data_IF_110041180718
#
_entry.id   IF_110041180718
#
_cell.length_a   1.000
_cell.length_b   1.000
_cell.length_c   1.000
_cell.angle_alpha   90.00
_cell.angle_beta   90.00
_cell.angle_gamma   90.00
#
_symmetry.space_group_name_H-M   'P 1'
#
loop_
_entity.id
_entity.type
_entity.pdbx_description
1 polymer ?
#
# COMPACT_ATOMS: atom_id res chain seq x y z
N UNK A 1 -5.11 20.41 35.63
CA UNK A 1 -6.20 19.20 35.25
C UNK A 1 -7.02 19.34 34.38
N UNK A 2 -6.58 19.21 32.92
CA UNK A 2 -7.86 18.44 31.86
C UNK A 2 -8.34 17.39 31.86
N UNK A 3 -9.81 17.46 32.30
CA UNK A 3 -10.52 15.70 31.93
C UNK A 3 -10.74 15.99 30.65
N UNK A 4 -9.85 15.18 30.22
CA UNK A 4 -9.63 14.81 28.89
C UNK A 4 -9.40 13.38 28.11
N UNK A 5 -10.78 13.23 27.41
CA UNK A 5 -10.60 11.81 26.48
C UNK A 5 -10.62 10.59 27.09
N UNK A 6 -9.88 10.13 28.13
CA UNK A 6 -10.38 9.04 28.77
C UNK A 6 -8.84 8.40 28.39
N UNK A 7 -7.91 8.64 27.66
CA UNK A 7 -6.52 8.79 27.72
C UNK A 7 -5.62 9.55 28.50
N UNK A 8 -4.81 9.84 29.17
CA UNK A 8 -3.76 10.26 30.19
C UNK A 8 -2.40 9.59 30.88
N UNK A 9 -1.25 10.31 31.03
CA UNK A 9 -0.78 9.32 31.57
C UNK A 9 -0.21 9.83 32.89
N UNK A 10 -0.21 9.76 33.79
CA UNK A 10 -0.24 9.64 35.20
C UNK A 10 0.50 8.97 35.47
N UNK A 11 1.40 9.54 36.97
CA UNK A 11 1.83 7.97 37.96
C UNK A 11 3.11 7.38 36.95
N UNK A 12 4.03 8.00 35.57
CA UNK A 12 4.72 7.12 34.75
C UNK A 12 4.17 6.24 34.06
N UNK A 13 2.13 6.37 34.34
CA UNK A 13 1.74 5.18 33.15
C UNK A 13 0.81 5.63 32.50
N UNK A 14 0.53 5.25 31.23
CA UNK A 14 -0.39 5.13 30.21
C UNK A 14 -1.79 4.73 30.91
N UNK A 15 -2.76 5.42 31.41
CA UNK A 15 -4.17 5.39 31.05
C UNK A 15 -5.35 5.41 30.27
N UNK A 16 -5.54 4.05 29.95
CA UNK A 16 -6.88 3.87 28.82
C UNK A 16 -8.21 3.93 29.91
N UNK A 17 -9.15 5.27 30.37
CA UNK A 17 -10.04 4.56 30.40
C UNK A 17 -10.07 4.20 32.72
N UNK A 18 -8.69 4.64 32.83
CA UNK A 18 -8.34 4.17 33.97
C UNK A 18 -7.77 3.05 34.20
N UNK A 19 -7.90 1.85 33.05
CA UNK A 19 -6.45 0.78 32.99
C UNK A 19 -5.21 1.39 32.93
N UNK A 20 -4.18 0.70 33.00
CA UNK A 20 -3.14 0.93 32.70
C UNK A 20 -3.07 0.06 31.63
N UNK A 21 -2.01 1.19 30.29
CA UNK A 21 -1.78 0.07 29.04
C UNK A 21 -0.13 -0.46 29.36
N UNK A 22 0.44 1.18 29.47
CA UNK A 22 1.80 0.99 29.73
C UNK A 22 2.44 1.34 30.51
N UNK A 23 3.35 0.94 31.24
CA UNK A 23 4.25 1.59 32.88
C UNK A 23 5.60 2.17 32.45
N UNK A 24 5.79 3.33 33.33
CA UNK A 24 7.35 3.19 33.16
C UNK A 24 7.45 4.78 31.56
N UNK A 25 6.39 5.46 31.49
CA UNK A 25 6.39 6.49 30.80
C UNK A 25 7.08 7.58 30.48
N UNK A 26 7.83 7.27 29.36
CA UNK A 26 8.85 8.19 29.29
C UNK A 26 8.45 9.80 29.41
N UNK A 27 9.40 10.64 30.11
CA UNK A 27 8.49 12.29 30.72
C UNK A 27 8.68 13.06 29.46
N UNK A 28 8.96 12.63 28.38
CA UNK A 28 8.88 13.49 26.56
C UNK A 28 7.88 13.12 25.97
N UNK A 29 7.16 11.99 26.35
CA UNK A 29 5.59 11.64 25.86
C UNK A 29 4.38 12.57 25.79
N UNK A 30 3.94 13.02 24.74
CA UNK A 30 3.12 13.91 24.53
C UNK A 30 1.82 13.52 24.73
N UNK A 31 0.48 13.86 25.15
CA UNK A 31 -0.91 13.44 24.85
C UNK A 31 -1.63 14.77 24.36
N UNK A 32 -2.14 14.58 23.31
CA UNK A 32 -2.87 15.79 22.26
C UNK A 32 -4.12 14.91 22.40
N UNK A 33 -5.27 15.78 23.32
CA UNK A 33 -6.86 15.43 23.23
C UNK A 33 -7.15 15.87 21.72
N UNK A 34 -7.83 14.47 21.29
CA UNK A 34 -8.78 14.58 19.37
C UNK A 34 -9.97 15.71 20.25
N UNK A 35 -9.20 16.56 19.13
CA UNK A 35 -10.47 17.37 18.89
C UNK A 35 -11.21 17.03 17.93
N UNK A 36 -12.92 17.45 18.52
CA UNK A 36 -14.04 17.65 17.63
C UNK A 36 -15.38 16.74 18.33
N UNK A 37 -16.30 17.12 17.82
CA UNK A 37 -17.83 16.89 18.49
C UNK A 37 -17.99 15.01 17.91
N UNK A 38 -17.70 14.43 19.54
CA UNK A 38 -18.42 13.14 20.01
C UNK A 38 -16.79 11.57 19.80
N UNK A 39 -16.33 12.50 19.92
CA UNK A 39 -14.61 11.61 20.18
C UNK A 39 -14.64 11.79 21.68
N UNK A 40 -15.09 11.04 22.81
CA UNK A 40 -14.74 11.33 24.01
C UNK A 40 -14.15 10.57 24.69
N UNK A 41 -13.64 9.28 23.77
CA UNK A 41 -12.61 8.58 24.35
C UNK A 41 -11.38 8.69 23.51
N UNK A 42 -10.75 9.38 23.17
CA UNK A 42 -9.24 9.20 22.49
C UNK A 42 -8.44 10.57 22.01
N UNK A 43 -6.66 10.61 22.05
CA UNK A 43 -6.53 11.42 22.36
C UNK A 43 -5.04 10.55 21.34
N UNK A 44 -4.12 11.61 21.11
CA UNK A 44 -2.77 11.48 20.11
C UNK A 44 -1.63 11.31 20.90
N UNK A 45 -0.73 10.44 20.93
CA UNK A 45 0.47 10.11 21.34
C UNK A 45 1.77 11.23 20.34
N UNK A 46 2.49 11.87 21.12
CA UNK A 46 3.52 12.56 20.36
C UNK A 46 4.96 12.49 21.31
N UNK A 47 5.77 13.10 20.71
CA UNK A 47 7.27 13.25 21.55
C UNK A 47 7.81 14.86 21.58
N UNK A 48 7.64 15.06 22.59
CA UNK A 48 8.05 16.56 23.13
C UNK A 48 10.08 16.60 22.30
N UNK A 49 9.99 17.14 21.18
CA UNK A 49 11.55 17.69 21.08
C UNK A 49 12.44 16.55 20.49
N UNK A 50 13.09 16.22 19.57
CA UNK A 50 13.50 15.14 18.91
C UNK A 50 14.37 15.67 17.67
N UNK A 51 15.43 15.86 18.42
CA UNK A 51 16.62 15.47 16.89
C UNK A 51 16.18 15.48 15.59
N UNK A 52 16.79 16.30 15.05
CA UNK A 52 16.74 16.50 13.60
C UNK A 52 16.82 15.44 12.81
N UNK A 53 16.06 14.23 12.53
CA UNK A 53 16.64 13.49 11.67
C UNK A 53 15.63 12.90 10.65
N UNK A 54 16.21 12.21 9.34
CA UNK A 54 14.96 11.43 8.60
C UNK A 54 14.64 10.21 9.43
N UNK A 55 14.78 10.26 10.03
CA UNK A 55 14.62 8.68 11.02
C UNK A 55 15.03 9.38 12.46
N UNK A 56 13.62 8.57 13.33
CA UNK A 56 13.88 8.15 14.71
C UNK A 56 13.24 7.43 15.43
N UNK A 57 13.69 6.99 16.10
CA UNK A 57 12.56 6.08 17.49
C UNK A 57 12.84 6.35 18.60
N UNK A 58 11.52 6.68 19.34
CA UNK A 58 11.34 6.99 20.79
C UNK A 58 10.73 5.86 21.38
N UNK A 59 11.12 5.35 22.47
CA UNK A 59 11.27 4.63 23.66
C UNK A 59 9.56 5.50 24.34
N UNK A 60 8.64 4.95 24.09
CA UNK A 60 7.04 5.46 24.71
C UNK A 60 6.82 4.81 26.12
N UNK A 61 6.70 3.14 26.39
CA UNK A 61 6.50 2.88 27.49
C UNK A 61 6.44 1.70 27.42
N UNK A 62 6.63 0.77 28.89
CA UNK A 62 6.83 -0.75 28.98
C UNK A 62 5.32 -1.45 28.37
N UNK A 63 5.42 -2.07 27.55
CA UNK A 63 3.75 -3.18 27.82
C UNK A 63 4.08 -4.29 28.46
N UNK A 64 3.53 -4.85 29.22
CA UNK A 64 3.81 -6.12 30.17
C UNK A 64 2.64 -6.84 30.53
N UNK A 65 2.77 -7.86 30.75
CA UNK A 65 1.44 -8.86 31.51
C UNK A 65 0.00 -8.77 30.57
N UNK A 66 0.25 -8.09 29.26
CA UNK A 66 -1.26 -7.85 28.58
C UNK A 66 -1.41 -8.24 27.13
N UNK A 67 -2.42 -9.09 27.04
CA UNK A 67 -2.58 -9.86 25.77
C UNK A 67 -2.92 -8.04 24.97
N UNK A 68 -2.35 -8.52 23.27
CA UNK A 68 -2.65 -8.04 22.44
C UNK A 68 -2.41 -8.97 21.11
N UNK A 69 -2.93 -8.18 20.25
CA UNK A 69 -2.87 -8.37 18.73
C UNK A 69 -2.54 -7.20 18.07
N UNK A 70 -1.59 -7.51 17.34
CA UNK A 70 -1.18 -6.14 16.14
C UNK A 70 -1.18 -7.32 14.79
N UNK A 71 -1.46 -6.43 13.95
CA UNK A 71 -0.72 -6.10 12.39
C UNK A 71 0.38 -5.34 12.17
N UNK A 72 0.97 -6.15 11.01
CA UNK A 72 2.62 -5.61 11.04
C UNK A 72 3.05 -6.13 9.55
N UNK A 73 3.64 -5.19 9.03
CA UNK A 73 4.31 -5.93 7.71
C UNK A 73 5.36 -6.79 7.93
N UNK A 74 5.43 -8.01 7.32
CA UNK A 74 6.24 -9.25 7.73
C UNK A 74 7.02 -9.02 6.18
N UNK A 75 6.80 -8.53 5.49
CA UNK A 75 7.39 -8.25 3.87
C UNK A 75 7.02 -7.13 3.94
N UNK A 76 7.81 -6.17 2.51
CA UNK A 76 7.67 -4.78 2.10
C UNK A 76 6.14 -4.53 1.85
N UNK A 77 5.13 -5.55 0.80
CA UNK A 77 4.21 -5.41 0.51
C UNK A 77 2.99 -5.91 0.83
N UNK A 78 3.52 -6.81 2.25
CA UNK A 78 2.06 -7.86 2.64
C UNK A 78 1.78 -7.40 4.51
N UNK A 79 0.89 -7.46 5.22
CA UNK A 79 0.59 -7.49 6.61
C UNK A 79 -0.06 -8.81 7.22
N UNK A 80 0.42 -9.04 8.16
CA UNK A 80 -0.13 -10.36 8.67
C UNK A 80 -0.25 -10.16 10.60
N UNK A 81 -0.87 -11.10 11.28
CA UNK A 81 -1.35 -10.71 12.66
C UNK A 81 -0.18 -11.09 13.61
N UNK A 82 -0.04 -10.66 14.96
CA UNK A 82 0.31 -11.33 15.68
C UNK A 82 -0.01 -10.93 17.20
N UNK A 83 0.07 -12.07 17.80
CA UNK A 83 -0.43 -12.07 19.36
C UNK A 83 0.41 -12.20 20.25
N UNK A 84 0.54 -11.33 21.36
CA UNK A 84 1.32 -11.82 22.26
C UNK A 84 1.02 -10.62 23.61
N UNK A 85 1.90 -10.77 24.84
CA UNK A 85 1.28 -10.23 26.18
C UNK A 85 2.70 -8.89 26.53
N UNK A 86 4.01 -8.69 25.98
CA UNK A 86 4.98 -7.96 26.42
C UNK A 86 5.49 -6.90 25.20
N UNK A 87 5.97 -5.99 25.22
CA UNK A 87 6.39 -4.93 24.30
C UNK A 87 7.72 -5.61 23.26
N UNK A 88 8.55 -6.98 23.79
CA UNK A 88 9.35 -7.30 22.74
C UNK A 88 8.48 -8.08 21.62
N UNK A 89 7.31 -8.15 22.26
CA UNK A 89 6.46 -9.53 21.29
C UNK A 89 6.36 -8.66 19.78
N UNK A 90 5.80 -7.34 19.86
CA UNK A 90 5.33 -6.34 18.76
C UNK A 90 7.12 -6.25 18.11
N UNK A 91 6.57 -6.66 16.29
CA UNK A 91 7.25 -6.74 15.17
C UNK A 91 7.84 -5.17 15.23
N UNK A 92 8.85 -5.12 14.51
CA UNK A 92 8.93 -4.31 13.09
C UNK A 92 7.74 -3.82 12.66
N UNK A 93 7.60 -2.30 12.33
CA UNK A 93 6.38 -2.14 11.27
C UNK A 93 5.49 -2.17 11.49
N UNK A 94 4.67 -2.64 12.55
CA UNK A 94 3.56 -2.67 13.25
C UNK A 94 2.73 -1.39 13.03
N UNK A 95 1.80 -1.53 12.34
CA UNK A 95 0.42 -0.54 11.71
C UNK A 95 -0.45 -0.62 12.18
N UNK A 96 -0.90 -1.41 13.32
CA UNK A 96 -2.09 -1.67 14.57
C UNK A 96 -1.88 -2.23 15.29
N UNK A 97 -2.06 -1.51 16.67
CA UNK A 97 -2.27 -2.26 17.52
C UNK A 97 -3.59 -2.67 18.72
N UNK A 98 -3.95 -3.41 18.85
CA UNK A 98 -5.07 -3.56 20.01
C UNK A 98 -4.68 -4.35 21.20
N UNK A 99 -4.56 -3.44 22.18
CA UNK A 99 -4.34 -3.88 23.83
C UNK A 99 -5.03 -4.21 24.50
N UNK A 100 -5.84 -5.48 25.10
CA UNK A 100 -6.22 -5.81 26.33
C UNK A 100 -6.03 -5.06 27.74
N UNK A 101 -6.35 -3.89 28.36
CA UNK A 101 -5.67 -4.12 29.68
C UNK A 101 -7.07 -4.52 30.55
N UNK A 102 -6.55 -4.58 31.33
CA UNK A 102 -7.35 -4.98 32.79
C UNK A 102 -6.92 -4.45 33.85
N UNK A 103 -8.26 -3.25 34.86
CA UNK A 103 -7.75 -2.72 36.00
C UNK A 103 -7.19 -3.43 37.09
N UNK A 104 -7.14 -4.72 37.09
CA UNK A 104 -7.02 -5.70 38.42
C UNK A 104 -8.55 -5.60 38.81
N UNK A 105 -8.23 -6.98 39.48
CA UNK A 105 -9.69 -7.32 40.44
C UNK A 105 -10.83 -7.42 39.31
N UNK A 106 -11.97 -6.90 39.39
CA UNK A 106 -13.14 -7.18 39.21
C UNK A 106 -13.53 -6.14 38.18
N UNK A 107 -12.33 -5.29 37.41
CA UNK A 107 -12.78 -4.05 36.67
C UNK A 107 -13.06 -4.55 35.57
N UNK A 108 -13.85 -4.24 34.70
CA UNK A 108 -14.21 -4.42 33.15
C UNK A 108 -13.01 -4.35 32.38
N UNK A 109 -13.37 -5.65 31.36
CA UNK A 109 -11.96 -5.30 30.51
C UNK A 109 -11.83 -4.02 29.77
N UNK A 110 -10.42 -2.71 29.27
CA UNK A 110 -10.82 -2.13 28.34
C UNK A 110 -10.12 -2.63 26.93
N UNK A 111 -10.24 -2.12 25.78
CA UNK A 111 -10.00 -2.24 24.95
C UNK A 111 -9.25 -1.19 24.38
N UNK A 112 -8.10 -0.80 24.10
CA UNK A 112 -7.05 -0.27 23.71
C UNK A 112 -6.71 -0.10 22.30
N UNK A 113 -6.58 0.79 21.53
CA UNK A 113 -6.62 0.61 19.99
C UNK A 113 -5.32 1.62 19.68
N UNK A 114 -3.93 1.16 19.30
CA UNK A 114 -3.19 2.46 19.01
C UNK A 114 -3.51 2.55 17.49
N UNK A 115 -2.88 3.16 16.84
CA UNK A 115 -3.12 3.64 14.83
C UNK A 115 -2.19 4.41 14.79
N UNK A 116 -0.41 4.38 15.02
CA UNK A 116 0.47 4.99 13.72
C UNK A 116 -0.17 6.17 12.96
N UNK A 117 0.30 6.76 12.48
CA UNK A 117 -0.47 7.96 11.57
C UNK A 117 0.65 8.65 10.75
N UNK A 118 0.29 9.39 9.32
CA UNK A 118 1.20 9.90 9.46
C UNK A 118 1.08 11.42 9.23
N UNK A 119 2.36 12.55 9.74
CA UNK A 119 2.11 13.54 10.03
C UNK A 119 3.39 13.79 8.94
N UNK A 120 2.56 15.20 8.50
CA UNK A 120 3.57 16.24 7.41
C UNK A 120 3.92 14.66 6.21
N UNK A 121 5.63 15.16 6.13
CA UNK A 121 6.22 13.95 5.45
C UNK A 121 6.52 12.79 5.95
N UNK A 122 6.25 12.38 6.96
CA UNK A 122 6.71 11.38 8.41
C UNK A 122 5.68 10.61 8.40
N UNK A 123 6.00 8.90 8.31
CA UNK A 123 4.87 7.81 8.91
C UNK A 123 6.10 7.39 10.12
N UNK A 124 4.67 7.26 10.86
CA UNK A 124 5.13 6.61 12.43
C UNK A 124 4.22 5.15 12.41
N UNK A 125 5.29 4.15 12.71
CA UNK A 125 4.91 2.64 12.96
C UNK A 125 5.54 2.67 14.35
N UNK A 126 4.72 1.11 15.15
CA UNK A 126 5.21 0.59 15.70
C UNK A 126 6.42 -0.38 16.28
N UNK A 127 7.05 -0.30 17.32
CA UNK A 127 8.12 -2.11 17.24
C UNK A 127 8.19 -2.03 18.27
N UNK A 128 8.55 -3.11 18.80
CA UNK A 128 8.89 -3.46 20.31
C UNK A 128 10.39 -3.69 20.53
N UNK A 129 11.06 -3.52 21.96
CA UNK A 129 12.25 -3.96 22.25
C UNK A 129 12.69 -4.91 23.17
N UNK A 130 14.07 -5.07 23.58
CA UNK A 130 14.55 -5.84 24.48
C UNK A 130 14.08 -6.13 25.72
N UNK A 131 13.42 -4.54 26.31
CA UNK A 131 13.28 -4.03 27.43
C UNK A 131 12.05 -4.33 27.57
N UNK A 132 10.72 -4.59 26.64
CA UNK A 132 9.14 -4.44 26.70
C UNK A 132 8.97 -3.44 26.26
N UNK A 133 9.83 -2.43 26.17
CA UNK A 133 9.11 -1.03 25.55
C UNK A 133 8.66 -1.08 24.18
N UNK A 134 7.43 -0.18 24.53
CA UNK A 134 6.74 0.53 22.54
C UNK A 134 7.48 1.32 22.42
N UNK A 135 7.82 1.34 21.55
CA UNK A 135 8.55 2.34 20.60
C UNK A 135 7.89 2.86 19.55
N UNK A 136 7.95 4.09 18.69
CA UNK A 136 7.39 4.92 18.03
C UNK A 136 8.89 4.86 17.01
N UNK A 137 8.51 4.53 16.34
CA UNK A 137 9.41 4.57 14.93
C UNK A 137 8.88 5.68 13.96
N UNK A 138 9.53 6.95 13.62
CA UNK A 138 9.40 8.08 12.61
C UNK A 138 10.30 7.98 11.87
N UNK A 139 9.72 8.16 10.54
CA UNK A 139 10.61 7.91 9.10
C UNK A 139 9.68 8.65 7.92
N UNK A 140 11.06 10.43 7.06
CA UNK A 140 10.51 10.72 6.12
C UNK A 140 10.72 9.90 5.17
N UNK A 141 11.99 8.82 5.24
CA UNK A 141 11.77 8.23 3.46
C UNK A 141 12.98 9.09 2.92
N UNK A 142 13.50 10.63 3.05
CA UNK A 142 14.26 11.62 2.85
C UNK A 142 15.13 11.81 3.05
N UNK A 143 16.71 12.13 3.31
CA UNK A 143 17.66 12.63 4.16
C UNK A 143 17.60 13.62 4.44
N UNK A 144 17.09 14.92 3.28
CA UNK A 144 17.10 16.13 3.27
C UNK A 144 15.47 16.50 4.10
N UNK A 145 14.98 15.82 4.45
CA UNK A 145 13.46 15.57 5.57
C UNK A 145 13.58 15.47 6.57
N UNK A 146 14.22 16.21 7.60
CA UNK A 146 14.51 16.10 8.83
C UNK A 146 13.28 16.50 9.93
N UNK A 147 12.61 16.98 9.59
CA UNK A 147 12.17 18.16 10.65
C UNK A 147 10.54 17.69 10.67
N UNK A 148 9.91 17.56 11.82
CA UNK A 148 8.50 17.12 12.03
C UNK A 148 7.62 18.11 13.20
N UNK A 149 6.54 18.12 13.63
CA UNK A 149 6.24 18.77 14.58
C UNK A 149 5.87 17.63 15.72
N UNK A 150 5.90 16.16 16.05
CA UNK A 150 5.86 15.34 17.11
C UNK A 150 4.76 15.19 17.30
N UNK A 151 3.56 15.90 17.56
CA UNK A 151 2.57 15.94 18.10
C UNK A 151 1.52 15.24 18.08
N UNK A 152 1.42 14.65 16.64
CA UNK A 152 0.33 13.45 16.43
C UNK A 152 0.87 12.54 15.57
N UNK A 153 1.38 11.62 16.10
CA UNK A 153 2.28 10.40 15.55
C UNK A 153 1.44 8.87 15.77
N UNK A 154 0.68 8.66 17.08
CA UNK A 154 -0.28 7.80 17.08
C UNK A 154 -1.52 8.24 17.88
N UNK A 155 -2.49 7.94 17.43
CA UNK A 155 -4.06 7.43 17.85
C UNK A 155 -4.04 6.74 18.97
N UNK A 156 -4.65 6.91 19.96
CA UNK A 156 -5.19 6.00 20.85
C UNK A 156 -6.13 6.28 21.08
N UNK A 157 -7.66 5.19 21.22
CA UNK A 157 -8.71 5.29 21.70
C UNK A 157 -8.83 3.91 22.35
N UNK A 158 -10.07 4.47 23.56
CA UNK A 158 -10.43 3.28 24.03
C UNK A 158 -11.51 2.71 24.51
N UNK A 159 -12.37 1.42 24.99
CA UNK A 159 -13.45 1.24 24.59
C UNK A 159 -13.91 -0.11 25.25
N UNK A 160 -14.87 -0.32 25.85
CA UNK A 160 -15.26 -1.78 26.65
C UNK A 160 -15.43 -2.97 25.30
N UNK A 161 -15.86 -2.79 24.02
CA UNK A 161 -16.06 -3.31 22.95
C UNK A 161 -14.46 -3.12 22.16
N UNK A 162 -14.01 -4.16 21.42
CA UNK A 162 -13.12 -4.29 20.66
C UNK A 162 -13.59 -3.68 18.93
N UNK A 163 -14.71 -3.94 18.83
CA UNK A 163 -15.03 -3.38 17.32
C UNK A 163 -15.59 -2.42 16.99
N UNK A 164 -16.34 -1.93 18.36
CA UNK A 164 -16.59 -0.80 18.29
C UNK A 164 -15.24 0.54 18.31
N UNK A 165 -14.42 0.00 19.30
CA UNK A 165 -13.37 0.94 19.91
C UNK A 165 -12.15 0.74 18.47
N UNK A 166 -12.00 -0.21 17.24
CA UNK A 166 -11.64 0.05 16.09
C UNK A 166 -12.19 0.91 15.08
N UNK A 167 -13.65 0.57 15.16
CA UNK A 167 -14.55 1.14 13.86
C UNK A 167 -14.56 3.36 14.57
N UNK A 168 -14.78 3.60 15.39
CA UNK A 168 -14.52 4.90 16.20
C UNK A 168 -12.83 5.09 16.08
N UNK A 169 -12.07 4.25 16.64
CA UNK A 169 -10.63 5.44 16.03
C UNK A 169 -10.52 5.50 14.66
N UNK A 170 -10.66 4.56 13.61
CA UNK A 170 -10.64 4.31 12.60
C UNK A 170 -11.52 6.29 12.06
N UNK A 171 -12.29 6.35 12.68
CA UNK A 171 -13.45 7.09 12.45
C UNK A 171 -12.64 8.95 13.17
N UNK A 172 -11.85 8.30 14.03
CA UNK A 172 -11.05 10.06 14.65
C UNK A 172 -10.50 9.93 13.79
N UNK A 173 -9.36 8.81 12.96
CA UNK A 173 -8.30 8.89 12.17
C UNK A 173 -8.86 9.96 10.77
N UNK A 174 -9.78 9.30 10.74
CA UNK A 174 -10.40 9.70 9.06
C UNK A 174 -10.54 11.52 9.14
N UNK A 175 -11.12 11.78 10.39
CA UNK A 175 -11.59 13.60 10.55
C UNK A 175 -10.47 13.87 10.96
N UNK A 176 -9.18 13.29 11.48
CA UNK A 176 -8.28 14.30 11.90
C UNK A 176 -7.33 14.44 10.76
N UNK A 177 -7.03 13.08 9.95
CA UNK A 177 -6.03 13.37 8.61
C UNK A 177 -6.74 13.78 7.16
N UNK A 178 -8.14 14.33 6.92
CA UNK A 178 -9.10 14.11 6.03
C UNK A 178 -8.81 14.12 4.46
N UNK A 179 -7.95 12.41 4.49
CA UNK A 179 -7.17 12.47 3.20
C UNK A 179 -7.84 10.76 2.55
N UNK A 180 -8.32 10.07 3.15
CA UNK A 180 -9.13 8.92 2.99
C UNK A 180 -10.61 9.34 3.49
N UNK A 181 -11.76 8.10 3.35
CA UNK A 181 -12.98 8.15 3.30
C UNK A 181 -13.27 6.04 3.79
N UNK A 182 -13.84 5.98 5.11
CA UNK A 182 -14.55 4.88 5.50
C UNK A 182 -15.34 4.10 3.63
N UNK A 183 -14.96 2.74 3.90
CA UNK A 183 -15.82 2.31 3.25
C UNK A 183 -17.38 2.44 3.12
N UNK A 184 -18.35 2.78 3.94
CA UNK A 184 -19.57 3.17 3.88
C UNK A 184 -19.65 4.56 3.08
N UNK A 185 -18.63 4.86 3.00
CA UNK A 185 -18.95 6.13 1.87
C UNK A 185 -18.25 6.42 0.93
N UNK A 186 -17.96 5.27 0.31
CA UNK A 186 -17.39 5.05 -0.97
C UNK A 186 -18.54 4.05 -1.67
N UNK A 187 -18.22 4.21 -3.17
CA UNK A 187 -19.04 3.06 -4.03
C UNK A 187 -18.30 2.19 -4.16
N UNK A 188 -19.41 0.80 -3.94
CA UNK A 188 -18.83 -0.44 -4.16
C UNK A 188 -19.27 -0.79 -5.82
N UNK A 189 -18.18 -1.45 -6.12
CA UNK A 189 -17.42 -1.46 -7.81
C UNK A 189 -18.86 -3.09 -7.98
N UNK A 190 -19.31 -2.96 -8.86
CA UNK A 190 -20.21 -4.06 -9.03
C UNK A 190 -19.68 -5.19 -9.46
N UNK A 191 -18.22 -5.33 -10.25
CA UNK A 191 -17.24 -6.08 -9.80
C UNK A 191 -17.47 -7.35 -8.88
N UNK A 192 -17.41 -6.60 -7.59
CA UNK A 192 -17.60 -7.62 -6.27
C UNK A 192 -18.91 -8.46 -6.47
N UNK A 193 -19.82 -8.50 -7.31
CA UNK A 193 -21.20 -8.74 -7.30
C UNK A 193 -20.73 -10.37 -7.79
N UNK A 194 -19.69 -10.67 -8.23
CA UNK A 194 -19.61 -11.64 -9.62
C UNK A 194 -18.25 -12.62 -8.95
N UNK A 195 -18.31 -14.04 -9.70
CA UNK A 195 -17.08 -14.74 -9.57
C UNK A 195 -16.47 -14.19 -10.72
N UNK A 196 -15.17 -14.06 -10.61
CA UNK A 196 -14.22 -13.92 -11.80
C UNK A 196 -12.55 -14.91 -11.51
N UNK A 197 -12.37 -14.52 -12.59
CA UNK A 197 -10.34 -15.06 -12.47
C UNK A 197 -9.44 -14.15 -12.84
N UNK A 198 -8.48 -14.43 -12.09
CA UNK A 198 -7.23 -13.90 -12.22
C UNK A 198 -6.18 -14.99 -13.03
N UNK A 199 -5.37 -14.13 -14.20
CA UNK A 199 -4.69 -15.36 -14.80
C UNK A 199 -3.21 -15.68 -14.49
N UNK A 200 -2.93 -15.30 -13.59
CA UNK A 200 -1.58 -14.79 -12.59
C UNK A 200 -1.31 -16.07 -11.85
N UNK A 201 -1.73 -17.12 -11.40
CA UNK A 201 -1.71 -18.62 -11.22
C UNK A 201 -1.84 -19.64 -11.71
N UNK A 202 -2.20 -19.18 -12.92
CA UNK A 202 -2.90 -20.25 -14.36
C UNK A 202 -1.16 -19.63 -15.79
N UNK A 203 -0.31 -18.86 -15.24
CA UNK A 203 0.58 -18.63 -16.57
C UNK A 203 1.57 -18.01 -16.25
N UNK A 204 1.67 -17.25 -14.94
CA UNK A 204 2.68 -16.24 -14.30
C UNK A 204 2.55 -15.59 -15.61
N UNK A 205 4.00 -14.86 -16.11
CA UNK A 205 4.24 -13.76 -16.95
C UNK A 205 4.15 -14.31 -18.71
N UNK A 206 3.55 -15.61 -18.79
CA UNK A 206 3.76 -16.47 -19.84
C UNK A 206 1.84 -16.48 -20.09
N UNK A 207 1.13 -15.54 -19.61
CA UNK A 207 0.13 -15.55 -20.38
C UNK A 207 0.14 -14.92 -22.06
N UNK A 208 -0.82 -15.44 -22.76
CA UNK A 208 -1.04 -15.10 -23.77
C UNK A 208 -2.42 -14.67 -24.31
N UNK A 209 -3.00 -14.44 -25.18
CA UNK A 209 -4.39 -14.32 -25.54
C UNK A 209 -4.99 -15.59 -25.84
N UNK A 210 -4.35 -16.33 -26.40
CA UNK A 210 -4.91 -17.85 -26.72
C UNK A 210 -5.21 -18.52 -24.90
N UNK A 211 -4.21 -18.44 -24.35
CA UNK A 211 -4.20 -18.67 -22.94
C UNK A 211 -5.28 -18.37 -22.13
N UNK A 212 -5.53 -17.29 -22.52
CA UNK A 212 -6.91 -16.74 -21.56
C UNK A 212 -8.07 -17.39 -22.42
N UNK A 213 -8.43 -17.66 -23.38
CA UNK A 213 -9.54 -17.89 -23.96
C UNK A 213 -9.50 -19.42 -24.09
N UNK A 214 -8.66 -20.08 -23.81
CA UNK A 214 -8.81 -21.88 -23.33
C UNK A 214 -8.87 -21.60 -21.76
N UNK A 215 -8.38 -21.19 -20.83
CA UNK A 215 -8.98 -21.07 -19.69
C UNK A 215 -10.30 -20.14 -19.27
N UNK A 216 -10.70 -19.90 -20.29
CA UNK A 216 -12.41 -18.96 -19.89
C UNK A 216 -12.83 -20.60 -20.38
N UNK A 217 -13.07 -20.84 -21.30
CA UNK A 217 -13.42 -22.08 -22.15
C UNK A 217 -13.50 -23.35 -21.51
N UNK A 218 -11.91 -23.45 -20.84
CA UNK A 218 -12.22 -24.63 -19.34
C UNK A 218 -12.79 -24.71 -18.32
N UNK A 219 -13.15 -23.11 -17.83
CA UNK A 219 -14.13 -23.38 -16.73
C UNK A 219 -15.24 -22.80 -16.98
N UNK A 220 -15.97 -22.75 -18.58
CA UNK A 220 -17.36 -23.16 -18.43
C UNK A 220 -17.32 -24.88 -18.64
N UNK A 221 -16.45 -25.15 -19.49
CA UNK A 221 -16.42 -26.64 -19.15
C UNK A 221 -16.85 -27.34 -17.88
N UNK A 222 -16.08 -26.85 -17.08
CA UNK A 222 -16.18 -27.30 -15.90
C UNK A 222 -17.31 -26.58 -15.01
N UNK A 223 -18.67 -26.15 -15.37
CA UNK A 223 -19.67 -25.59 -14.90
C UNK A 223 -19.58 -24.31 -14.35
N UNK A 224 -18.59 -23.61 -14.70
CA UNK A 224 -18.23 -22.23 -14.04
C UNK A 224 -18.28 -21.04 -15.08
N UNK A 225 -18.93 -20.24 -15.34
CA UNK A 225 -19.05 -18.69 -16.29
C UNK A 225 -18.03 -17.91 -15.58
N UNK A 226 -16.82 -17.40 -15.50
CA UNK A 226 -16.75 -15.98 -14.90
C UNK A 226 -17.26 -15.23 -15.56
N UNK A 227 -17.67 -13.94 -14.87
CA UNK A 227 -18.34 -12.78 -15.26
C UNK A 227 -16.67 -11.64 -15.27
N UNK A 228 -15.69 -11.77 -15.07
CA UNK A 228 -14.61 -10.81 -14.96
C UNK A 228 -13.69 -11.69 -15.09
N UNK A 229 -12.78 -10.97 -15.16
CA UNK A 229 -10.92 -11.33 -16.11
C UNK A 229 -9.94 -10.82 -15.41
N UNK A 230 -8.82 -10.73 -15.29
CA UNK A 230 -8.11 -9.99 -14.79
C UNK A 230 -7.00 -10.28 -15.30
N UNK A 231 -6.58 -9.42 -16.45
CA UNK A 231 -5.07 -10.35 -17.21
C UNK A 231 -4.10 -9.67 -16.48
N UNK A 232 -3.53 -10.44 -15.88
CA UNK A 232 -2.46 -10.35 -14.88
C UNK A 232 -0.94 -10.46 -16.02
N UNK A 233 -0.01 -10.21 -14.83
CA UNK A 233 1.38 -9.62 -15.49
C UNK A 233 1.69 -11.20 -16.20
N UNK A 234 2.71 -9.96 -17.42
CA UNK A 234 3.26 -10.64 -19.17
C UNK A 234 2.26 -10.26 -19.93
N UNK A 235 1.41 -8.74 -20.14
CA UNK A 235 0.87 -8.63 -21.20
C UNK A 235 1.72 -7.82 -21.51
N UNK A 236 2.51 -6.87 -21.14
CA UNK A 236 2.60 -5.46 -21.04
C UNK A 236 4.10 -5.65 -21.70
N UNK A 237 4.56 -4.25 -22.56
CA UNK A 237 6.02 -4.48 -23.77
C UNK A 237 6.72 -4.10 -22.87
N UNK A 238 7.75 -4.76 -22.20
CA UNK A 238 8.69 -4.90 -21.41
C UNK A 238 10.38 -5.40 -21.68
N UNK A 239 11.06 -4.78 -21.24
CA UNK A 239 12.55 -5.67 -21.83
C UNK A 239 13.13 -4.62 -20.35
N UNK A 240 14.61 -5.86 -20.02
CA UNK A 240 15.75 -5.65 -19.73
C UNK A 240 16.90 -4.26 -20.09
N UNK A 241 17.51 -3.99 -19.75
CA UNK A 241 18.81 -3.32 -19.69
C UNK A 241 19.15 -4.02 -20.34
N UNK A 242 20.61 -3.71 -21.26
CA UNK A 242 21.23 -4.00 -22.05
C UNK A 242 22.87 -4.44 -20.56
N UNK A 243 22.82 -4.43 -19.33
CA UNK A 243 23.03 -4.42 -18.41
C UNK A 243 23.00 -4.54 -17.54
N UNK A 244 21.50 -4.96 -17.30
CA UNK A 244 20.71 -5.25 -16.49
C UNK A 244 20.61 -6.77 -15.67
N UNK A 245 21.33 -7.07 -14.57
CA UNK A 245 20.80 -8.53 -14.03
C UNK A 245 19.80 -8.84 -13.39
N UNK A 246 19.40 -9.84 -14.55
CA UNK A 246 18.00 -10.73 -14.60
C UNK A 246 17.96 -11.24 -12.97
N UNK A 247 16.74 -11.07 -12.61
CA UNK A 247 16.38 -11.74 -11.51
C UNK A 247 14.96 -12.42 -11.86
N UNK A 248 15.28 -14.14 -12.01
CA UNK A 248 14.22 -14.61 -12.20
C UNK A 248 13.52 -15.60 -10.87
N UNK A 249 12.06 -15.12 -10.49
CA UNK A 249 11.68 -15.71 -9.97
C UNK A 249 11.02 -16.78 -10.02
N UNK A 250 10.60 -17.87 -9.40
CA UNK A 250 10.17 -19.42 -9.42
C UNK A 250 8.95 -19.09 -10.66
N UNK A 251 8.47 -18.36 -10.60
CA UNK A 251 6.66 -17.67 -11.53
C UNK A 251 7.26 -16.94 -13.03
N UNK A 252 8.72 -17.19 -13.26
CA UNK A 252 9.11 -16.63 -14.44
C UNK A 252 8.98 -14.75 -14.61
N UNK A 253 8.76 -14.48 -13.78
CA UNK A 253 9.27 -12.76 -13.52
C UNK A 253 10.14 -12.24 -13.56
N UNK A 254 10.68 -11.37 -14.62
CA UNK A 254 12.26 -10.94 -13.95
C UNK A 254 11.89 -9.45 -13.69
N UNK A 255 11.99 -9.31 -12.59
CA UNK A 255 11.96 -8.34 -11.75
C UNK A 255 12.77 -6.95 -12.20
N UNK A 256 13.42 -7.19 -13.12
CA UNK A 256 14.59 -6.00 -13.70
C UNK A 256 14.12 -5.51 -15.17
N UNK A 257 12.98 -6.16 -15.21
CA UNK A 257 12.24 -5.80 -16.71
C UNK A 257 11.84 -4.24 -16.46
N UNK A 258 11.71 -3.56 -17.42
CA UNK A 258 11.12 -1.55 -17.79
C UNK A 258 10.01 -1.77 -18.91
N UNK A 259 9.16 -1.22 -18.36
CA UNK A 259 7.71 -0.11 -19.41
C UNK A 259 8.59 0.10 -20.71
N UNK A 260 8.68 -0.47 -21.92
CA UNK A 260 9.30 0.08 -22.86
C UNK A 260 8.19 0.66 -24.33
N UNK A 261 6.83 0.25 -24.05
CA UNK A 261 5.64 0.95 -24.92
C UNK A 261 4.47 0.71 -23.88
N UNK A 262 3.40 1.93 -23.93
CA UNK A 262 2.27 1.50 -23.40
C UNK A 262 1.33 0.81 -23.65
N UNK A 263 1.82 0.14 -24.92
CA UNK A 263 0.75 -0.65 -25.76
C UNK A 263 0.87 -1.87 -25.22
N UNK A 264 0.25 -3.10 -25.48
CA UNK A 264 0.53 -4.13 -25.01
C UNK A 264 1.86 -4.99 -25.75
N UNK A 265 2.11 -6.26 -25.67
CA UNK A 265 3.17 -6.90 -26.04
C UNK A 265 2.67 -8.17 -27.69
N UNK A 266 3.51 -8.72 -28.15
CA UNK A 266 3.45 -9.21 -29.40
C UNK A 266 2.19 -10.33 -29.08
N UNK A 267 1.65 -11.10 -27.67
CA UNK A 267 0.97 -12.02 -27.28
C UNK A 267 -0.34 -11.52 -27.37
N UNK A 268 -0.72 -10.05 -26.98
CA UNK A 268 -1.76 -10.01 -27.46
C UNK A 268 -2.03 -8.87 -28.74
N UNK A 269 -1.33 -9.39 -30.02
CA UNK A 269 -1.50 -9.11 -31.15
C UNK A 269 -1.93 -10.22 -32.11
N UNK A 270 -3.55 -9.93 -32.69
CA UNK A 270 -3.50 -10.92 -33.55
C UNK A 270 -2.75 -11.50 -34.39
N UNK A 271 -2.01 -11.05 -34.96
CA UNK A 271 -0.84 -11.64 -35.35
C UNK A 271 0.52 -11.76 -34.77
N UNK A 272 0.91 -11.07 -33.93
CA UNK A 272 1.96 -10.90 -32.93
C UNK A 272 2.96 -11.36 -33.27
N UNK A 273 4.25 -11.41 -33.26
CA UNK A 273 5.36 -11.90 -33.35
C UNK A 273 6.74 -11.03 -32.35
N UNK A 274 7.15 -11.87 -31.52
CA UNK A 274 8.18 -11.72 -31.04
C UNK A 274 9.38 -10.58 -31.65
N UNK A 275 9.11 -9.12 -31.30
CA UNK A 275 10.51 -8.31 -32.13
C UNK A 275 9.82 -7.47 -32.84
N UNK A 276 8.41 -7.44 -33.12
CA UNK A 276 7.55 -7.04 -34.38
C UNK A 276 6.08 -6.28 -33.48
N UNK A 277 5.86 -5.29 -33.95
CA UNK A 277 4.58 -4.33 -33.47
C UNK A 277 3.84 -4.38 -33.97
N UNK A 278 2.51 -4.77 -34.23
CA UNK A 278 1.36 -4.21 -34.97
C UNK A 278 0.70 -2.73 -34.06
N UNK A 279 0.93 -1.68 -35.33
CA UNK A 279 0.16 -0.37 -34.59
C UNK A 279 -0.70 -0.11 -35.16
N UNK A 280 -1.34 -1.09 -35.61
CA UNK A 280 -3.57 -0.97 -35.79
C UNK A 280 -3.96 -1.36 -34.33
N UNK A 281 -4.58 -0.28 -33.79
CA UNK A 281 -5.11 -0.48 -32.21
C UNK A 281 -6.26 -2.10 -32.64
N UNK A 282 -6.86 -2.26 -33.27
CA UNK A 282 -8.34 -2.79 -33.94
C UNK A 282 -7.07 -4.27 -33.69
N UNK A 283 -5.81 -4.51 -34.19
CA UNK A 283 -4.93 -5.87 -34.21
C UNK A 283 -4.80 -5.85 -33.04
N UNK A 284 -4.51 -4.84 -31.95
CA UNK A 284 -4.20 -5.18 -30.58
C UNK A 284 -4.85 -5.88 -29.84
N UNK A 285 -4.79 -5.58 -28.29
CA UNK A 285 -5.66 -6.24 -27.12
C UNK A 285 -7.28 -5.65 -27.65
N UNK A 286 -7.44 -4.68 -28.14
CA UNK A 286 -9.25 -4.44 -28.59
C UNK A 286 -9.67 -5.50 -28.85
N UNK A 287 -8.84 -6.12 -29.88
CA UNK A 287 -8.97 -7.86 -30.91
C UNK A 287 -9.45 -8.76 -29.65
N UNK A 288 -8.44 -8.68 -28.63
CA UNK A 288 -8.18 -10.25 -27.79
C UNK A 288 -9.82 -9.50 -27.32
N UNK A 289 -9.91 -8.48 -26.10
CA UNK A 289 -11.75 -8.06 -25.42
C UNK A 289 -12.66 -8.11 -26.11
N UNK A 290 -12.80 -8.07 -27.29
CA UNK A 290 -14.09 -7.94 -28.32
C UNK A 290 -14.17 -9.75 -28.48
N UNK A 291 -13.20 -10.14 -29.18
CA UNK A 291 -13.07 -11.56 -28.76
C UNK A 291 -13.57 -12.26 -27.63
N UNK A 292 -13.04 -12.34 -26.68
CA UNK A 292 -13.69 -12.81 -25.29
C UNK A 292 -14.68 -12.16 -24.90
N UNK A 293 -15.13 -10.58 -24.80
CA UNK A 293 -16.48 -10.68 -24.40
C UNK A 293 -17.26 -10.67 -25.41
N UNK A 294 -17.06 -11.00 -26.69
CA UNK A 294 -18.25 -11.58 -27.53
C UNK A 294 -18.62 -13.21 -27.37
N UNK A 295 -17.71 -14.18 -26.95
CA UNK A 295 -17.87 -15.63 -26.92
C UNK A 295 -18.34 -15.98 -25.54
N UNK A 296 -18.13 -15.51 -24.98
CA UNK A 296 -17.80 -15.39 -23.22
C UNK A 296 -18.83 -14.68 -22.54
N UNK A 297 -19.42 -14.89 -21.51
CA UNK A 297 -20.15 -14.05 -20.15
C UNK A 297 -19.98 -12.93 -19.60
N UNK A 298 -18.83 -12.78 -19.90
CA UNK A 298 -17.96 -11.28 -19.47
C UNK A 298 -18.40 -10.33 -19.02
N UNK A 299 -18.31 -9.46 -18.28
CA UNK A 299 -19.08 -7.86 -18.17
C UNK A 299 -17.88 -7.48 -18.03
N UNK A 300 -16.66 -7.89 -17.43
CA UNK A 300 -15.23 -6.81 -16.90
C UNK A 300 -14.31 -7.71 -17.81
N UNK A 301 -13.15 -6.57 -18.26
CA UNK A 301 -12.22 -7.05 -18.55
C UNK A 301 -11.24 -6.32 -17.95
N UNK A 302 -10.13 -6.75 -16.83
CA UNK A 302 -9.00 -5.57 -16.18
C UNK A 302 -7.74 -6.29 -16.63
N UNK A 303 -6.71 -5.05 -16.32
CA UNK A 303 -5.09 -5.55 -16.58
C UNK A 303 -4.84 -5.10 -15.56
N UNK A 304 -3.58 -5.76 -15.15
CA UNK A 304 -2.36 -5.88 -14.20
C UNK A 304 -1.24 -4.61 -15.00
N UNK A 305 -1.02 -3.63 -13.79
CA UNK A 305 0.44 -2.89 -13.69
C UNK A 305 1.05 -2.91 -12.86
N UNK A 306 1.90 -2.31 -12.53
CA UNK A 306 2.94 -1.68 -11.26
C UNK A 306 2.33 -0.51 -11.30
N UNK A 307 2.55 0.41 -10.09
CA UNK A 307 2.34 1.86 -9.87
C UNK A 307 3.45 2.46 -10.93
N UNK A 308 4.65 2.43 -10.48
CA UNK A 308 5.96 2.76 -11.48
C UNK A 308 5.79 2.17 -12.96
N UNK A 309 4.60 1.76 -13.43
CA UNK A 309 4.42 1.40 -14.99
C UNK A 309 4.97 -0.77 -15.45
N UNK A 310 5.78 -0.98 -14.68
CA UNK A 310 6.27 -2.33 -14.66
C UNK A 310 7.21 -2.70 -13.23
N UNK A 311 7.33 -3.80 -12.92
CA UNK A 311 8.44 -3.96 -11.87
C UNK A 311 9.86 -3.14 -12.00
N UNK A 312 10.70 -2.64 -12.72
CA UNK A 312 11.99 -2.28 -12.28
C UNK A 312 11.58 -0.58 -13.41
N UNK A 313 10.53 -0.47 -13.23
CA UNK A 313 9.77 0.81 -13.77
C UNK A 313 9.49 1.24 -15.40
N UNK A 314 9.53 2.52 -15.81
CA UNK A 314 9.43 3.10 -17.09
C UNK A 314 10.94 3.17 -17.47
N UNK A 315 11.66 2.54 -18.25
CA UNK A 315 12.60 3.06 -19.12
C UNK A 315 13.05 4.33 -19.67
N UNK A 316 13.96 4.81 -18.84
CA UNK A 316 14.57 5.97 -19.51
C UNK A 316 14.96 6.37 -20.55
N UNK A 317 14.24 7.13 -20.95
CA UNK A 317 14.70 7.50 -22.70
C UNK A 317 14.26 6.37 -23.61
N UNK A 318 13.03 5.91 -23.47
CA UNK A 318 12.40 5.29 -23.87
C UNK A 318 11.76 5.58 -25.28
N UNK A 319 11.91 5.29 -26.34
CA UNK A 319 11.71 6.04 -27.61
C UNK A 319 9.64 6.10 -27.36
N UNK A 320 9.52 7.32 -27.87
CA UNK A 320 7.56 7.93 -27.51
C UNK A 320 7.36 8.11 -26.28
N UNK A 321 8.48 7.57 -25.47
CA UNK A 321 7.89 7.89 -23.85
C UNK A 321 9.02 9.24 -22.65
N UNK A 322 9.64 9.87 -23.92
CA UNK A 322 10.69 10.76 -22.93
C UNK A 322 9.87 11.93 -22.67
N UNK A 323 8.45 12.08 -22.75
CA UNK A 323 7.90 13.45 -22.34
C UNK A 323 7.19 13.10 -21.10
N UNK A 324 7.85 11.20 -20.08
CA UNK A 324 7.08 11.10 -19.22
C UNK A 324 8.38 11.41 -17.93
N UNK A 325 9.32 12.02 -18.50
CA UNK A 325 10.66 12.23 -18.16
C UNK A 325 10.73 11.34 -17.07
N UNK A 326 10.71 10.19 -17.41
CA UNK A 326 11.50 8.72 -16.54
C UNK A 326 12.80 9.04 -16.38
N UNK A 327 13.38 9.20 -14.68
CA UNK A 327 14.79 9.08 -14.24
C UNK A 327 15.43 7.50 -13.95
N UNK A 328 16.33 7.12 -13.29
CA UNK A 328 16.46 5.91 -12.72
C UNK A 328 16.94 6.37 -11.22
N UNK A 329 16.43 5.68 -10.53
CA UNK A 329 16.08 5.75 -9.08
C UNK A 329 16.62 4.74 -8.50
N UNK A 330 17.19 4.92 -6.99
CA UNK A 330 17.80 3.23 -6.56
C UNK A 330 16.52 3.72 -5.25
N UNK A 331 15.54 2.62 -4.91
CA UNK A 331 15.14 2.31 -3.65
C UNK A 331 16.04 1.91 -2.61
N UNK A 332 15.61 2.45 -1.64
CA UNK A 332 16.29 2.46 -0.20
C UNK A 332 15.25 2.30 0.76
N UNK A 333 15.40 1.20 1.36
CA UNK A 333 14.18 0.43 1.90
C UNK A 333 14.53 1.03 3.50
N UNK A 334 13.84 0.99 4.35
CA UNK A 334 13.65 1.30 5.74
C UNK A 334 14.14 0.29 6.27
N UNK A 335 15.16 0.73 7.19
CA UNK A 335 15.67 -0.16 8.29
C UNK A 335 14.47 -1.34 9.29
N UNK A 336 13.56 -0.21 9.45
CA UNK A 336 12.32 -1.38 9.94
C UNK A 336 12.09 -2.62 8.98
N UNK A 337 11.53 -1.93 7.51
CA UNK A 337 11.33 -3.67 6.70
C UNK A 337 12.75 -3.85 6.23
N UNK A 338 13.64 -3.83 6.32
CA UNK A 338 15.08 -4.74 6.54
C UNK A 338 14.87 -6.03 7.57
N UNK A 339 14.41 -5.41 8.99
CA UNK A 339 13.88 -6.75 9.52
C UNK A 339 12.92 -7.43 9.04
N UNK A 340 12.24 -7.85 8.52
CA UNK A 340 11.16 -8.50 7.90
C UNK A 340 11.77 -9.33 6.80
N UNK A 341 10.88 -10.37 6.06
CA UNK A 341 11.29 -11.09 5.03
C UNK A 341 11.77 -10.34 3.57
N UNK A 342 13.14 -11.13 3.69
CA UNK A 342 13.83 -10.34 2.82
C UNK A 342 12.54 -10.34 1.21
N UNK A 343 12.83 -9.65 0.51
CA UNK A 343 12.05 -9.54 -0.89
C UNK A 343 13.13 -9.49 -1.78
N UNK A 344 13.46 -10.65 -2.82
CA UNK A 344 14.12 -10.48 -4.26
C UNK A 344 13.78 -9.30 -5.11
N UNK A 345 12.35 -9.12 -5.57
CA UNK A 345 12.08 -8.09 -6.05
C UNK A 345 12.41 -6.61 -5.70
N UNK A 346 12.43 -6.51 -4.61
CA UNK A 346 13.09 -5.49 -4.05
C UNK A 346 14.88 -5.01 -4.24
N UNK A 347 15.45 -6.38 -4.04
CA UNK A 347 16.92 -6.63 -4.23
C UNK A 347 17.17 -6.68 -5.25
N UNK A 348 15.97 -6.85 -6.73
CA UNK A 348 16.49 -6.45 -8.03
C UNK A 348 16.44 -5.32 -8.62
N UNK A 349 15.26 -4.52 -8.20
CA UNK A 349 14.95 -2.93 -7.79
C UNK A 349 16.44 -2.50 -7.25
N UNK A 350 16.65 -2.27 -6.39
CA UNK A 350 17.77 -1.63 -5.75
C UNK A 350 19.12 -1.81 -6.55
N UNK A 351 19.52 -2.90 -7.13
CA UNK A 351 20.48 -3.69 -7.37
C UNK A 351 20.69 -2.92 -9.51
N UNK A 352 19.36 -3.15 -9.80
CA UNK A 352 18.88 -2.44 -11.02
C UNK A 352 18.85 -1.04 -11.35
N UNK A 353 18.23 -0.91 -10.30
CA UNK A 353 17.57 0.90 -9.81
C UNK A 353 16.15 0.64 -10.80
N UNK A 354 15.48 1.59 -10.29
CA UNK A 354 13.64 1.51 -10.74
C UNK A 354 13.72 2.95 -11.75
N UNK A 355 13.25 2.81 -13.21
CA UNK A 355 13.07 3.95 -13.66
C UNK A 355 11.78 4.75 -13.28
N UNK A 356 11.67 5.70 -12.40
CA UNK A 356 10.42 6.43 -12.21
C UNK A 356 10.18 7.71 -13.16
N UNK A 357 8.84 7.41 -13.45
CA UNK A 357 8.11 8.73 -14.18
C UNK A 357 8.54 9.67 -13.37
N UNK A 358 8.65 11.34 -13.94
CA UNK A 358 8.65 12.41 -13.16
C UNK A 358 7.41 12.54 -12.36
N UNK A 359 7.37 12.73 -11.27
CA UNK A 359 6.60 12.43 -10.55
C UNK A 359 4.70 13.83 -10.66
N UNK A 360 5.41 15.07 -11.85
CA UNK A 360 4.73 16.26 -11.96
C UNK A 360 4.05 15.41 -13.33
N UNK A 361 4.65 14.48 -13.87
CA UNK A 361 4.01 13.65 -14.98
C UNK A 361 3.54 12.65 -14.76
N UNK A 362 3.45 12.02 -13.58
CA UNK A 362 2.63 10.87 -13.57
C UNK A 362 0.99 10.59 -13.74
N UNK A 363 0.18 11.69 -13.67
CA UNK A 363 -1.21 12.00 -14.10
C UNK A 363 -0.95 11.78 -15.98
N UNK A 364 -0.28 12.05 -16.18
CA UNK A 364 0.02 12.31 -18.23
C UNK A 364 0.69 10.95 -18.30
N UNK A 365 1.06 9.96 -17.49
CA UNK A 365 1.42 8.89 -17.88
C UNK A 365 0.32 7.76 -17.36
N UNK A 366 -0.35 7.65 -16.29
CA UNK A 366 -1.66 7.10 -16.20
C UNK A 366 -2.52 7.17 -17.33
N UNK A 367 -2.78 8.76 -17.34
CA UNK A 367 -4.08 8.85 -18.67
C UNK A 367 -3.66 8.27 -19.57
N UNK A 368 -2.61 8.46 -20.61
CA UNK A 368 -2.35 7.65 -21.56
C UNK A 368 -2.49 6.65 -21.56
N UNK A 369 -1.42 6.04 -20.49
CA UNK A 369 -1.60 4.29 -20.38
C UNK A 369 -3.92 3.76 -19.95
N UNK A 370 -4.05 4.70 -19.20
CA UNK A 370 -6.20 4.44 -19.13
C UNK A 370 -6.74 4.93 -20.24
N UNK A 371 -6.47 5.77 -20.97
CA UNK A 371 -7.23 6.04 -22.11
C UNK A 371 -7.29 5.09 -23.43
N UNK A 372 -5.76 4.55 -23.63
CA UNK A 372 -5.48 3.69 -24.74
C UNK A 372 -6.12 2.51 -23.96
N UNK A 373 -6.47 1.85 -23.01
CA UNK A 373 -6.58 0.67 -21.91
C UNK A 373 -8.10 0.57 -22.60
N UNK A 374 -8.82 1.99 -21.98
CA UNK A 374 -10.03 2.24 -22.18
C UNK A 374 -10.77 1.81 -23.19
N UNK A 375 -10.26 2.38 -24.21
CA UNK A 375 -10.13 2.47 -26.06
C UNK A 375 -10.19 0.81 -26.16
N UNK A 376 -9.76 0.18 -25.55
CA UNK A 376 -9.34 -1.26 -26.04
C UNK A 376 -10.41 -1.83 -25.33
N UNK A 377 -11.51 -1.36 -24.82
CA UNK A 377 -12.89 -1.92 -23.80
C UNK A 377 -12.16 -2.97 -22.46
N UNK A 378 -11.12 -2.18 -22.14
CA UNK A 378 -10.71 -2.52 -20.96
C UNK A 378 -11.59 -1.91 -19.87
N UNK A 379 -12.09 -2.28 -18.77
CA UNK A 379 -13.10 -1.68 -17.83
C UNK A 379 -12.50 -1.70 -16.15
N UNK A 380 -11.12 -1.71 -16.53
CA UNK A 380 -10.47 -1.51 -14.95
C UNK A 380 -9.09 -2.08 -14.77
N UNK A 381 -8.46 -1.50 -14.19
CA UNK A 381 -7.04 -2.12 -13.33
C UNK A 381 -6.75 -2.67 -12.23
N UNK A 382 -5.93 -3.64 -12.41
CA UNK A 382 -5.28 -4.27 -10.92
C UNK A 382 -3.48 -3.46 -11.05
N UNK A 383 -3.29 -2.93 -9.70
CA UNK A 383 -2.83 -2.10 -9.59
C UNK A 383 -1.34 -2.25 -8.43
N UNK A 384 -0.16 -3.20 -9.16
CA UNK A 384 0.76 -3.81 -7.76
C UNK A 384 1.58 -3.00 -7.97
N UNK A 385 2.88 -3.56 -6.49
CA UNK A 385 4.24 -2.93 -6.68
C UNK A 385 3.47 -1.27 -5.75
N UNK A 386 2.55 -1.38 -5.18
CA UNK A 386 2.33 0.31 -4.87
C UNK A 386 3.30 0.85 -3.73
N UNK A 387 3.58 -0.21 -2.54
CA UNK A 387 4.52 0.10 -1.48
C UNK A 387 6.41 0.65 -1.46
N UNK A 388 6.65 0.43 -3.13
CA UNK A 388 7.42 0.49 -3.41
C UNK A 388 8.27 1.91 -3.58
N UNK A 389 6.98 2.65 -3.84
CA UNK A 389 7.56 4.23 -3.25
C UNK A 389 7.84 4.86 -2.35
N UNK A 390 7.46 4.07 -1.20
CA UNK A 390 7.85 4.51 -0.16
C UNK A 390 9.99 4.56 0.02
N UNK A 391 10.56 3.73 -1.13
CA UNK A 391 11.67 3.31 -1.00
C UNK A 391 12.75 4.81 -1.84
N UNK A 392 11.73 5.40 -2.64
CA UNK A 392 11.94 6.73 -3.33
C UNK A 392 11.94 8.11 -3.22
N UNK A 393 11.36 8.08 -2.23
CA UNK A 393 11.21 9.63 -1.63
C UNK A 393 12.13 10.39 -1.43
N UNK A 394 13.53 9.93 -1.48
CA UNK A 394 14.55 10.95 -1.57
C UNK A 394 14.89 11.81 -2.48
N UNK A 395 14.94 13.48 -2.25
CA UNK A 395 14.46 14.21 -3.32
C UNK A 395 13.36 14.69 -3.70
N UNK A 396 12.40 14.03 -3.38
CA UNK A 396 10.36 14.11 -3.51
C UNK A 396 10.15 14.60 -2.28
N UNK A 397 10.45 15.04 -1.34
CA UNK A 397 9.86 16.04 0.02
C UNK A 397 9.82 14.33 0.81
N UNK A 398 10.00 13.26 0.86
CA UNK A 398 10.05 12.13 1.57
C UNK A 398 8.41 10.86 1.06
N UNK A 399 8.73 9.84 1.50
CA UNK A 399 7.96 8.97 1.18
C UNK A 399 6.44 9.15 0.89
N UNK A 400 6.19 10.24 1.71
CA UNK A 400 4.70 10.54 2.04
C UNK A 400 4.20 11.23 0.92
N UNK A 401 4.91 12.22 0.48
CA UNK A 401 5.09 12.97 -0.37
C UNK A 401 4.95 12.63 -1.68
N UNK A 402 5.91 11.68 -2.11
CA UNK A 402 5.65 11.11 -2.99
C UNK A 402 4.12 9.90 -3.19
N UNK A 403 3.99 9.30 -2.37
CA UNK A 403 3.33 8.42 -2.32
C UNK A 403 1.60 8.91 -2.51
N UNK A 404 1.70 10.07 -1.89
CA UNK A 404 0.33 10.97 -2.42
C UNK A 404 0.30 11.18 -3.33
N UNK A 405 1.39 11.84 -4.44
CA UNK A 405 1.52 12.33 -4.99
C UNK A 405 1.26 11.26 -6.19
N UNK A 406 1.82 10.36 -6.42
CA UNK A 406 1.73 8.92 -7.21
C UNK A 406 0.16 8.47 -7.03
N UNK A 407 -0.46 8.59 -6.37
CA UNK A 407 -1.89 7.96 -5.50
C UNK A 407 -3.10 8.95 -6.79
N UNK A 408 -2.51 10.51 -6.20
CA UNK A 408 -3.34 11.01 -6.35
C UNK A 408 -3.59 11.45 -8.32
N UNK A 409 -2.54 10.85 -8.86
CA UNK A 409 -2.73 10.64 -9.89
C UNK A 409 -2.93 9.50 -10.77
N UNK A 410 -2.93 8.39 -10.25
CA UNK A 410 -3.54 7.38 -10.37
C UNK A 410 -4.76 7.43 -10.50
N UNK A 411 -5.68 7.79 -9.18
CA UNK A 411 -7.15 7.95 -9.07
C UNK A 411 -8.14 8.95 -9.89
N UNK A 412 -7.44 9.93 -10.33
CA UNK A 412 -7.65 10.79 -11.13
C UNK A 412 -7.68 10.46 -13.00
N UNK A 413 -6.48 9.36 -12.91
CA UNK A 413 -6.77 8.80 -14.27
C UNK A 413 -7.98 7.92 -14.10
N UNK A 414 -7.94 7.06 -13.03
CA UNK A 414 -8.95 6.00 -12.90
C UNK A 414 -10.54 6.46 -13.72
N UNK A 415 -10.55 7.63 -11.98
CA UNK A 415 -11.97 8.57 -12.29
C UNK A 415 -12.09 8.88 -13.47
N UNK A 416 -11.39 9.34 -14.77
CA UNK A 416 -11.37 10.20 -16.10
C UNK A 416 -11.52 8.71 -16.82
N UNK A 417 -11.26 7.70 -16.89
CA UNK A 417 -11.18 6.47 -17.59
C UNK A 417 -11.91 5.02 -17.75
N UNK A 418 -12.18 4.75 -16.54
CA UNK A 418 -13.42 3.73 -15.90
C UNK A 418 -14.21 4.37 -15.16
N UNK A 419 -15.71 4.14 -16.22
CA UNK A 419 -16.68 4.41 -15.23
C UNK A 419 -17.23 4.14 -14.32
N UNK A 420 -17.07 3.49 -14.20
CA UNK A 420 -16.75 2.27 -12.44
C UNK A 420 -15.84 2.68 -11.54
N UNK A 421 -15.04 3.77 -11.67
CA UNK A 421 -13.80 3.71 -10.71
C UNK A 421 -13.13 2.44 -10.95
N UNK A 422 -13.13 1.46 -11.77
CA UNK A 422 -12.29 0.59 -11.67
C UNK A 422 -11.00 -0.01 -12.02
N UNK A 423 -10.67 0.27 -9.95
CA UNK A 423 -9.40 -0.52 -9.79
C UNK A 423 -9.69 -1.32 -8.59
N UNK A 424 -8.20 -2.30 -8.58
CA UNK A 424 -8.07 -3.24 -7.61
C UNK A 424 -6.48 -2.67 -7.10
N UNK A 425 -6.41 -2.10 -5.74
CA UNK A 425 -4.92 -1.95 -5.38
C UNK A 425 -4.57 -3.48 -4.93
N UNK A 426 -3.11 -3.38 -5.19
CA UNK A 426 -2.35 -5.26 -4.64
C UNK A 426 -0.99 -4.15 -4.41
N UNK A 427 -0.46 -4.92 -3.20
CA UNK A 427 0.62 -4.99 -2.64
C UNK A 427 0.98 -3.38 -2.16
N UNK A 428 -0.30 -3.16 -1.58
CA UNK A 428 -0.57 -1.42 -1.20
C UNK A 428 -0.41 -1.64 0.51
N UNK A 429 -0.15 -2.15 1.40
CA UNK A 429 0.04 -2.51 2.45
C UNK A 429 0.35 -1.67 3.75
N UNK A 430 1.06 -0.70 3.21
CA UNK A 430 1.50 0.17 3.88
C UNK A 430 0.73 1.30 4.48
N UNK A 431 0.62 1.96 5.35
CA UNK A 431 0.05 3.15 5.80
C UNK A 431 0.54 4.52 4.98
N UNK A 432 1.13 4.90 4.27
CA UNK A 432 1.54 5.54 3.46
C UNK A 432 0.49 5.21 2.23
N UNK A 433 0.03 4.37 1.74
CA UNK A 433 -1.07 3.87 0.64
C UNK A 433 -2.82 4.03 1.42
N UNK A 434 -2.67 4.07 2.79
CA UNK A 434 -3.98 3.94 3.25
C UNK A 434 -4.69 5.13 3.86
N UNK A 435 -3.61 5.93 4.82
CA UNK A 435 -4.04 7.38 5.17
C UNK A 435 -3.85 8.31 3.66
N UNK A 436 -3.91 8.22 2.88
CA UNK A 436 -3.98 8.99 1.80
C UNK A 436 -4.96 9.97 1.14
#
# INVERSE_FOLDING_TARGET
MTVGAGIAVQDGSLLALGAKVLREVRGNVLVTPAAGGGLTNGAFLGVRSAPAASRSIFPVGKLRDQRFVCTFRFKMWWMTQRMGSAGRDIPSETQFLLVEGSGGGEQPVVYTVFLPVLEGSFRAVLQGNAADELEICLESGDPDVESFQGSHLVFVGAGSDPFEVITSSVKAVERHLQTFSHREKKKMPDILNWFGWCTWDAFYTNVTAQGVKQGLQSLEKGGVSPRFVIIDDGWQSVAMDPVGIACLSDNSANFANRLTHIRENHKFQKNGREGHREDDPAKGLAHVVNEIKGKHQLKYVYVWHAITGYWGGVRPGAAGMEHYGSKMQRPVPSPGVQKNERCDALDSMTANGLGLVNPDRAFSFYDELHSYLASAGIDGVKVDVQNVLETLGAGHGGRVMLARKYQQALEASVARNFPDNGIISCMSHSTDNLYR
#
